data_IF_946003586498
#
_entry.id   IF_946003586498
#
_cell.length_a   1.000
_cell.length_b   1.000
_cell.length_c   1.000
_cell.angle_alpha   90.00
_cell.angle_beta   90.00
_cell.angle_gamma   90.00
#
_symmetry.space_group_name_H-M   'P 1'
#
loop_
_entity.id
_entity.type
_entity.pdbx_description
1 polymer ?
#
# COMPACT_ATOMS: atom_id res chain seq x y z
N UNK A 1 9.07 11.78 -2.79
CA UNK A 1 9.02 10.30 -2.62
C UNK A 1 8.53 9.92 -1.75
N UNK A 2 7.59 9.13 -1.75
CA UNK A 2 6.96 8.35 -0.32
C UNK A 2 7.94 6.93 -0.17
N UNK A 3 8.40 5.97 1.19
CA UNK A 3 8.88 5.12 0.74
C UNK A 3 8.30 4.36 2.47
N UNK A 4 8.30 2.99 2.60
CA UNK A 4 8.11 2.05 3.60
C UNK A 4 9.37 1.39 3.96
N UNK A 5 9.66 1.05 5.08
CA UNK A 5 10.61 -0.08 5.42
C UNK A 5 10.99 -1.19 4.56
N UNK A 6 9.68 -1.47 4.11
CA UNK A 6 9.75 -2.37 3.09
C UNK A 6 10.15 -3.29 2.29
N UNK A 7 10.40 -1.00 1.11
CA UNK A 7 10.80 -1.27 -0.10
C UNK A 7 12.59 -1.62 0.46
N UNK A 8 13.04 -1.42 1.66
CA UNK A 8 14.73 -1.67 1.32
C UNK A 8 14.95 -2.77 2.25
N UNK A 9 13.69 -3.37 2.84
CA UNK A 9 14.24 -4.81 3.17
C UNK A 9 13.57 -6.13 2.68
N UNK A 10 12.09 -5.48 1.81
CA UNK A 10 11.69 -6.71 0.88
C UNK A 10 11.75 -6.69 -0.92
N UNK A 11 12.04 -5.28 -0.89
CA UNK A 11 12.57 -4.47 -2.36
C UNK A 11 11.18 -4.17 -2.78
N UNK A 12 9.91 -3.78 -2.38
CA UNK A 12 8.78 -3.35 -2.62
C UNK A 12 7.93 -2.62 -1.48
N UNK A 13 6.71 -1.95 -1.83
CA UNK A 13 5.83 -1.31 -1.16
C UNK A 13 4.94 -2.29 -0.77
N UNK A 14 4.11 -2.19 0.22
CA UNK A 14 2.91 -3.05 0.48
C UNK A 14 1.37 -2.47 0.03
N UNK A 15 0.90 -2.59 -0.99
CA UNK A 15 -0.30 -1.82 -0.96
C UNK A 15 -1.54 -2.94 -0.76
N UNK A 16 -2.65 -2.36 -1.00
CA UNK A 16 -4.03 -2.96 -1.12
C UNK A 16 -4.85 -2.34 -2.04
N UNK A 17 -5.61 -3.31 -2.35
CA UNK A 17 -6.93 -2.81 -3.24
C UNK A 17 -8.04 -2.18 -2.41
N UNK A 18 -8.78 -1.51 -2.15
CA UNK A 18 -9.84 -0.25 -1.60
C UNK A 18 -10.89 -1.41 -0.85
N UNK A 19 -11.31 -2.73 -1.39
CA UNK A 19 -11.93 -3.76 -0.84
C UNK A 19 -11.15 -4.74 -0.48
N UNK A 20 -9.93 -4.20 0.13
CA UNK A 20 -8.71 -5.58 0.65
C UNK A 20 -9.06 -4.55 2.18
N UNK A 21 -8.94 -3.78 2.21
CA UNK A 21 -8.57 -2.10 3.32
C UNK A 21 -9.08 -3.07 4.79
N UNK A 22 -9.97 -3.17 4.83
CA UNK A 22 -11.05 -4.23 6.08
C UNK A 22 -10.42 -4.98 6.94
N UNK A 23 -10.05 -5.60 5.98
CA UNK A 23 -9.00 -7.13 6.65
C UNK A 23 -7.73 -6.67 7.03
N UNK A 24 -7.21 -5.91 5.63
CA UNK A 24 -6.16 -5.34 6.16
C UNK A 24 -5.59 -4.66 7.69
N UNK A 25 -6.75 -3.89 7.83
CA UNK A 25 -6.94 -2.81 9.30
C UNK A 25 -6.47 -3.61 10.37
N UNK A 26 -8.24 -4.76 10.36
CA UNK A 26 -7.94 -5.84 11.12
C UNK A 26 -6.87 -6.63 11.38
N UNK A 27 -6.21 -7.23 10.45
CA UNK A 27 -5.03 -8.00 10.67
C UNK A 27 -3.94 -7.57 11.07
N UNK A 28 -3.52 -6.54 10.90
CA UNK A 28 -1.89 -5.75 10.85
C UNK A 28 -2.41 -4.48 11.42
N UNK A 29 -3.07 -3.57 11.68
CA UNK A 29 -3.00 -2.60 12.41
C UNK A 29 -4.61 -2.24 13.86
N UNK A 30 -4.86 -3.15 13.90
CA UNK A 30 -5.69 -3.86 15.00
C UNK A 30 -5.00 -2.72 16.08
N UNK A 31 -6.32 -1.83 17.13
CA UNK A 31 -5.76 -1.19 18.00
C UNK A 31 -4.66 0.11 17.62
N UNK A 32 -4.14 0.38 16.14
CA UNK A 32 -2.87 0.94 16.21
C UNK A 32 -3.95 2.59 15.61
N UNK A 33 -3.21 3.73 15.90
CA UNK A 33 -4.26 5.12 15.92
C UNK A 33 -3.49 5.89 15.13
N UNK A 34 -4.06 7.05 14.35
CA UNK A 34 -3.39 8.00 13.97
C UNK A 34 -2.97 7.49 12.49
N UNK A 35 -3.87 6.40 12.12
CA UNK A 35 -3.64 6.00 10.22
C UNK A 35 -4.23 6.38 9.10
N UNK A 36 -3.35 6.74 8.82
CA UNK A 36 -3.65 7.56 6.97
C UNK A 36 -3.80 6.59 6.02
N UNK A 37 -4.80 6.58 5.10
CA UNK A 37 -5.19 6.18 3.94
C UNK A 37 -4.55 7.18 2.94
N UNK A 38 -3.48 6.49 2.12
CA UNK A 38 -2.78 7.42 0.65
C UNK A 38 -3.42 6.47 -0.80
N UNK A 39 -4.12 7.07 -1.53
CA UNK A 39 -4.54 6.52 -2.47
C UNK A 39 -4.00 7.02 -3.95
N UNK A 40 -3.92 5.89 -4.20
CA UNK A 40 -2.46 5.66 -5.88
C UNK A 40 -3.11 5.73 -6.55
N UNK A 41 -2.64 6.60 -7.86
CA UNK A 41 -3.11 6.84 -9.01
C UNK A 41 -2.04 5.64 -9.53
N UNK A 42 -2.54 4.46 -10.02
CA UNK A 42 -1.35 3.64 -10.79
C UNK A 42 -1.16 3.80 -12.15
N UNK A 43 -1.98 4.78 -12.57
CA UNK A 43 -1.33 5.83 -14.23
C UNK A 43 -0.78 6.67 -14.18
N UNK A 44 -0.08 7.47 -12.66
CA UNK A 44 0.53 8.45 -12.49
C UNK A 44 1.59 7.83 -12.03
N UNK A 45 1.89 6.60 -11.04
CA UNK A 45 2.95 6.13 -11.04
C UNK A 45 4.16 5.76 -11.98
N UNK A 46 5.45 6.21 -11.41
CA UNK A 46 6.84 5.90 -12.30
C UNK A 46 7.72 4.99 -11.98
N UNK A 47 7.09 4.56 -11.35
CA UNK A 47 7.56 2.74 -10.63
C UNK A 47 6.55 1.81 -11.09
N UNK A 48 7.37 0.41 -11.34
CA UNK A 48 6.23 -0.49 -11.54
C UNK A 48 5.90 -1.33 -10.82
N UNK A 49 4.26 -1.47 -10.95
CA UNK A 49 3.96 -2.51 -9.88
C UNK A 49 3.29 -3.56 -10.30
N UNK A 50 3.17 -4.72 -9.47
CA UNK A 50 2.50 -5.55 -9.77
C UNK A 50 1.86 -6.63 -8.79
N UNK A 51 0.69 -7.60 -9.43
CA UNK A 51 0.14 -7.82 -7.83
C UNK A 51 0.88 -9.20 -7.90
N UNK A 52 1.00 -9.40 -6.63
CA UNK A 52 1.89 -10.34 -6.08
C UNK A 52 0.93 -11.68 -4.99
N UNK A 53 0.86 -12.50 -5.35
CA UNK A 53 0.22 -13.24 -4.02
C UNK A 53 1.05 -13.24 -2.46
N UNK A 54 0.24 -13.13 -1.70
CA UNK A 54 0.22 -13.44 -0.17
C UNK A 54 -0.17 -14.45 0.30
N UNK A 55 0.71 -15.55 0.57
CA UNK A 55 0.20 -16.90 1.21
C UNK A 55 -0.70 -16.68 2.27
N UNK A 56 -0.07 -15.25 3.21
CA UNK A 56 -0.93 -15.38 4.63
C UNK A 56 -2.05 -14.88 4.75
N UNK A 57 -2.18 -14.10 3.47
CA UNK A 57 -4.00 -13.09 3.24
C UNK A 57 -4.27 -13.88 2.28
N UNK A 58 -3.77 -15.11 1.53
CA UNK A 58 -4.80 -15.80 0.58
C UNK A 58 -5.41 -15.29 -0.35
N UNK A 59 -4.64 -14.07 -1.04
CA UNK A 59 -4.55 -13.16 -2.23
C UNK A 59 -3.63 -12.52 -2.87
N UNK A 60 -4.42 -12.03 -4.00
CA UNK A 60 -2.83 -11.11 -4.48
C UNK A 60 -3.37 -9.67 -3.99
N UNK A 61 -2.07 -8.72 -3.74
CA UNK A 61 -1.97 -7.56 -3.05
C UNK A 61 -1.34 -6.91 -4.20
N UNK A 62 -1.67 -5.30 -4.80
CA UNK A 62 -0.47 -4.47 -6.05
C UNK A 62 0.88 -4.14 -4.67
N UNK A 63 1.90 -4.44 -5.17
CA UNK A 63 3.18 -4.41 -4.69
C UNK A 63 3.92 -2.98 -5.33
N UNK A 64 4.70 -2.07 -5.68
CA UNK A 64 5.15 -1.15 -5.63
C UNK A 64 6.69 -1.19 -5.81
N UNK A 65 6.93 -1.44 -6.74
CA UNK A 65 8.82 -1.88 -6.81
C UNK A 65 9.56 -0.23 -6.84
N UNK A 66 9.89 0.01 -6.10
CA UNK A 66 10.40 1.49 -5.59
C UNK A 66 9.51 2.92 -4.59
N UNK A 67 10.37 3.48 -5.02
CA UNK A 67 9.44 4.84 -4.06
C UNK A 67 8.59 5.16 -4.72
N UNK A 68 7.20 5.77 -4.22
CA UNK A 68 6.56 6.62 -4.90
C UNK A 68 6.49 7.89 -5.56
N UNK A 69 6.16 8.31 -6.51
CA UNK A 69 6.48 9.80 -6.74
C UNK A 69 5.04 10.33 -6.03
N UNK A 70 5.43 11.12 -5.67
CA UNK A 70 3.62 11.81 -4.86
C UNK A 70 3.05 12.74 -5.83
N UNK A 71 3.28 12.51 -7.05
CA UNK A 71 2.27 13.17 -7.73
C UNK A 71 1.06 11.71 -8.23
N UNK A 72 1.36 10.41 -8.00
CA UNK A 72 0.58 9.53 -7.89
C UNK A 72 -0.13 9.61 -6.64
N UNK A 73 0.10 10.52 -5.72
CA UNK A 73 -0.90 10.16 -4.20
C UNK A 73 -1.70 11.20 -5.04
N UNK A 74 -3.06 10.93 -5.02
CA UNK A 74 -4.52 11.77 -5.61
C UNK A 74 -5.05 11.99 -4.07
N UNK A 75 -5.42 11.30 -3.14
CA UNK A 75 -6.11 11.18 -1.81
C UNK A 75 -5.10 11.12 -0.60
N UNK A 76 -5.46 11.56 0.20
CA UNK A 76 -4.75 11.47 1.96
C UNK A 76 -6.40 11.76 2.76
N UNK A 77 -6.45 10.62 3.36
CA UNK A 77 -7.44 10.09 4.49
C UNK A 77 -7.22 9.62 5.82
N UNK A 78 -7.79 10.39 6.60
CA UNK A 78 -7.30 9.56 7.85
C UNK A 78 -8.43 8.61 8.47
N UNK A 79 -7.68 7.30 8.63
CA UNK A 79 -8.49 6.16 8.80
C UNK A 79 -9.22 6.17 10.21
N UNK A 80 -8.86 6.95 10.96
CA UNK A 80 -9.24 6.80 12.50
C UNK A 80 -9.04 7.92 13.29
#
# INVERSE_FOLDING_TARGET
YYETPSLKEEGYIHCSLENQIPSILERYFAGKKDLVKLEIDTEKLDKPFYYDWSTSNEDTFPHVYGPINLGAVVNVSKLN
#
